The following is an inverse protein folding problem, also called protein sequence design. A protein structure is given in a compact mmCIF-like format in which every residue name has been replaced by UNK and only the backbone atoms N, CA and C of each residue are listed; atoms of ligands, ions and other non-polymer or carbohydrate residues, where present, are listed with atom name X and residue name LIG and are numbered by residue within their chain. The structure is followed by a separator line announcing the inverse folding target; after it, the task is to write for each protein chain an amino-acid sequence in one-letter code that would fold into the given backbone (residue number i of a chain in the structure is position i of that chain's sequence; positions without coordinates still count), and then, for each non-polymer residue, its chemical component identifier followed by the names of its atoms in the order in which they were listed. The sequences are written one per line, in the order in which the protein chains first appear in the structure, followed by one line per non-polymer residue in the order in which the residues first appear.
data_IF_158888727021
#
_entry.id   IF_158888727021
#
_cell.length_a   1.000
_cell.length_b   1.000
_cell.length_c   1.000
_cell.angle_alpha   90.00
_cell.angle_beta   90.00
_cell.angle_gamma   90.00
#
_symmetry.space_group_name_H-M   'P 1'
#
loop_
_entity.id
_entity.type
_entity.pdbx_description
1 polymer ?
#
# COMPACT_ATOMS: atom_id res chain seq x y z
N UNK A 1 -5.52 -15.66 -2.29
CA UNK A 1 -4.73 -14.82 -1.42
C UNK A 1 -4.22 -13.24 -1.82
N UNK A 2 -4.76 -11.85 -1.04
CA UNK A 2 -4.69 -10.64 -0.91
C UNK A 2 -3.09 -10.22 -1.16
N UNK A 3 -3.15 -10.15 -2.84
CA UNK A 3 -1.74 -9.83 -3.25
C UNK A 3 -2.50 -7.85 -2.78
N UNK A 4 -1.33 -7.12 -1.89
CA UNK A 4 -1.22 -5.88 -1.34
C UNK A 4 -0.09 -5.58 -2.36
N UNK A 5 -0.09 -4.49 -2.85
CA UNK A 5 0.93 -3.27 -3.57
C UNK A 5 1.69 -2.23 -2.99
N UNK A 6 2.99 -2.63 -1.84
CA UNK A 6 3.76 -1.74 -1.57
C UNK A 6 3.53 -0.04 -2.34
N UNK A 7 2.75 0.62 -1.41
CA UNK A 7 2.72 1.96 -2.31
C UNK A 7 3.87 2.71 -2.39
N UNK A 8 4.86 2.66 -1.48
CA UNK A 8 6.02 2.67 -1.58
C UNK A 8 7.54 2.64 -2.80
N UNK A 9 7.11 1.15 -3.00
CA UNK A 9 8.19 0.40 -3.70
C UNK A 9 7.62 -0.04 -5.20
N UNK A 10 6.16 -0.22 -5.16
CA UNK A 10 5.45 -0.28 -5.40
C UNK A 10 5.46 -2.19 -5.94
N UNK A 11 6.10 -2.70 -5.23
CA UNK A 11 6.28 -4.41 -5.30
C UNK A 11 4.67 -5.04 -4.84
N UNK A 12 4.68 -6.19 -5.56
CA UNK A 12 3.47 -6.71 -5.09
C UNK A 12 3.89 -7.22 -4.02
N UNK A 13 3.10 -7.66 -2.86
CA UNK A 13 3.67 -8.59 -1.40
C UNK A 13 2.22 -9.13 -0.96
N UNK A 14 2.76 -10.08 0.12
CA UNK A 14 1.05 -10.65 0.78
C UNK A 14 1.26 -10.04 1.72
N UNK A 15 0.00 -9.05 2.51
CA UNK A 15 -0.45 -8.44 3.43
C UNK A 15 0.06 -9.07 4.98
N UNK A 16 0.08 -10.69 5.03
CA UNK A 16 0.36 -11.73 6.09
C UNK A 16 1.95 -11.42 6.39
N UNK A 17 2.55 -10.69 5.21
CA UNK A 17 4.52 -10.39 5.18
C UNK A 17 4.64 -9.31 5.22
N UNK A 18 3.54 -8.71 5.67
CA UNK A 18 3.78 -6.63 6.15
C UNK A 18 4.73 -6.92 7.78
N UNK A 19 5.59 -5.32 6.74
CA UNK A 19 6.40 -5.54 7.93
C UNK A 19 5.96 -5.10 9.56
N UNK A 20 5.26 -3.80 8.97
CA UNK A 20 4.11 -3.07 9.33
C UNK A 20 3.15 -2.45 8.98
N UNK A 21 2.27 -1.87 9.30
CA UNK A 21 0.88 -1.86 9.06
C UNK A 21 0.63 -0.20 9.79
N UNK A 22 0.58 0.57 8.99
CA UNK A 22 0.59 2.43 9.37
C UNK A 22 -1.32 2.27 8.79
N UNK A 23 -2.04 2.63 10.11
CA UNK A 23 -3.38 3.14 9.60
C UNK A 23 -3.07 4.93 9.33
N UNK A 24 -3.98 5.03 8.20
CA UNK A 24 -3.50 6.97 7.84
C UNK A 24 -5.04 7.12 7.34
N UNK A 25 -5.48 8.09 7.53
CA UNK A 25 -7.18 9.06 6.78
C UNK A 25 -8.28 7.35 7.10
N UNK A 26 -7.94 6.22 8.53
CA UNK A 26 -8.64 5.85 8.39
C UNK A 26 -8.65 4.23 7.16
N UNK A 27 -7.50 4.24 6.39
CA UNK A 27 -7.23 3.40 5.68
C UNK A 27 -5.73 2.70 5.96
N UNK A 28 -5.69 1.63 6.16
CA UNK A 28 -4.62 0.44 6.49
C UNK A 28 -3.70 0.40 5.15
N UNK A 29 -2.09 0.73 5.53
CA UNK A 29 -1.06 1.04 4.66
C UNK A 29 -0.40 -0.34 4.94
N UNK A 30 0.12 -1.46 4.23
CA UNK A 30 0.94 -2.41 4.37
C UNK A 30 2.48 -2.28 4.17
N UNK A 31 3.80 -1.98 4.58
CA UNK A 31 4.72 -1.34 4.38
C UNK A 31 5.58 -2.99 4.58
N UNK A 32 6.78 -3.40 3.32
CA UNK A 32 7.19 -4.40 2.84
C UNK A 32 8.90 -4.46 3.80
N UNK A 33 8.85 -3.19 4.27
CA UNK A 33 10.36 -2.95 4.82
C UNK A 33 10.50 -1.63 5.67
N UNK A 34 11.06 -1.30 6.95
CA UNK A 34 11.60 -0.34 7.37
C UNK A 34 11.93 0.86 6.51
N UNK A 35 12.45 1.14 5.66
CA UNK A 35 13.06 1.45 4.73
C UNK A 35 11.72 2.18 3.78
N UNK A 36 10.22 1.45 4.05
CA UNK A 36 9.18 1.81 2.90
C UNK A 36 8.52 2.77 3.81
N UNK A 37 8.58 2.15 5.36
CA UNK A 37 8.07 3.06 6.68
C UNK A 37 8.24 4.00 6.72
N UNK A 38 9.75 4.47 6.50
CA UNK A 38 10.33 6.40 6.89
C UNK A 38 10.05 7.23 5.60
N UNK A 39 10.17 6.30 4.45
CA UNK A 39 9.61 7.21 3.03
C UNK A 39 7.77 7.18 3.17
N UNK A 40 7.47 6.29 3.46
CA UNK A 40 5.62 6.62 3.87
C UNK A 40 5.42 7.80 4.82
N UNK A 41 6.25 7.66 6.46
CA UNK A 41 5.85 8.77 7.11
C UNK A 41 6.59 10.03 6.73
N UNK A 42 7.60 10.06 6.00
CA UNK A 42 8.15 11.06 4.95
C UNK A 42 7.70 12.12 4.09
N UNK A 43 6.39 11.12 3.70
CA UNK A 43 5.42 11.68 2.74
C UNK A 43 4.68 10.89 1.98
N UNK A 44 3.55 10.83 3.49
CA UNK A 44 2.20 9.72 3.15
C UNK A 44 1.29 10.29 2.09
N UNK A 45 1.24 11.76 1.95
CA UNK A 45 0.23 11.71 1.04
C UNK A 45 0.55 11.39 -0.40
N UNK A 46 1.93 11.22 -0.98
CA UNK A 46 2.17 10.74 -2.30
C UNK A 46 1.49 9.45 -2.36
N UNK A 47 1.36 8.83 -1.40
CA UNK A 47 1.50 6.76 -1.46
C UNK A 47 -0.14 7.01 -1.16
N UNK A 48 -0.74 7.66 -0.83
CA UNK A 48 -2.31 7.38 -0.25
C UNK A 48 -3.27 7.47 -1.35
N UNK A 49 -2.30 8.34 -2.53
CA UNK A 49 -3.89 8.89 -3.36
C UNK A 49 -3.18 7.54 -4.78
N UNK A 50 -2.25 6.73 -4.62
CA UNK A 50 -1.48 5.75 -5.45
C UNK A 50 -2.88 4.81 -5.43
N UNK A 51 -3.88 4.78 -4.50
CA UNK A 51 -4.81 2.85 -4.48
C UNK A 51 -5.03 2.99 -6.20
N UNK A 52 -5.04 2.10 -7.06
CA UNK A 52 -5.51 1.71 -7.88
C UNK A 52 -6.61 1.35 -7.78
N UNK A 53 -7.99 2.39 -7.69
CA UNK A 53 -9.37 1.80 -8.00
C UNK A 53 -9.15 0.53 -8.59
N UNK A 54 -9.44 -0.48 -7.97
CA UNK A 54 -11.01 -1.95 -8.61
C UNK A 54 -11.19 -1.47 -9.34
N UNK A 55 -11.10 -1.43 -10.69
CA UNK A 55 -12.18 -0.86 -12.07
C UNK A 55 -12.21 -2.74 -12.13
N UNK A 56 -13.30 -2.78 -10.85
CA UNK A 56 -14.38 -3.87 -11.77
C UNK A 56 -15.14 -3.51 -12.86
N UNK A 57 -14.99 -3.32 -13.96
CA UNK A 57 -15.34 -3.39 -14.93
C UNK A 57 -15.29 -3.92 -16.39
N UNK A 58 -15.23 -5.28 -16.08
CA UNK A 58 -14.78 -6.22 -16.80
C UNK A 58 -15.87 -5.85 -17.80
N UNK A 59 -15.69 -5.45 -19.05
CA UNK A 59 -16.77 -5.19 -20.21
C UNK A 59 -17.37 -6.39 -20.36
N UNK A 60 -18.76 -6.03 -21.49
CA UNK A 60 -19.10 -7.04 -22.62
C UNK A 60 -19.62 -7.83 -22.27
#
# INVERSE_FOLDING_TARGET
MSHHVDPVCGKRMNVNKAHIVITYEGEDYFLCCPLCQKEFERNPHKYVTKKPKKRGNYHG
#
